data_IF_196905095527
#
_entry.id   IF_196905095527
#
_cell.length_a   1.000
_cell.length_b   1.000
_cell.length_c   1.000
_cell.angle_alpha   90.00
_cell.angle_beta   90.00
_cell.angle_gamma   90.00
#
_symmetry.space_group_name_H-M   'P 1'
#
loop_
_entity.id
_entity.type
_entity.pdbx_description
1 polymer ?
#
# COMPACT_ATOMS: atom_id res chain seq x y z
N UNK A 1 -15.32 -7.84 2.92
CA UNK A 1 -14.26 -8.09 2.68
C UNK A 1 -13.29 -8.07 3.68
N UNK A 2 -12.57 -8.90 4.03
CA UNK A 2 -11.68 -8.84 5.37
C UNK A 2 -10.26 -8.04 4.98
N UNK A 3 -9.61 -7.83 5.89
CA UNK A 3 -8.29 -6.93 5.56
C UNK A 3 -7.55 -8.33 5.03
N UNK A 4 -6.99 -9.31 5.09
CA UNK A 4 -6.26 -9.83 4.94
C UNK A 4 -6.75 -10.27 3.14
N UNK A 5 -7.87 -10.24 2.73
CA UNK A 5 -8.66 -10.48 1.53
C UNK A 5 -8.08 -9.20 0.62
N UNK A 6 -7.99 -7.94 1.22
CA UNK A 6 -8.31 -6.47 0.29
C UNK A 6 -6.72 -6.89 -0.07
N UNK A 7 -5.84 -7.04 0.84
CA UNK A 7 -3.98 -6.84 0.95
C UNK A 7 -3.69 -7.73 -0.34
N UNK A 8 -4.29 -9.05 -0.14
CA UNK A 8 -3.73 -9.93 -1.01
C UNK A 8 -4.40 -9.51 -2.73
N UNK A 9 -5.18 -8.87 -3.13
CA UNK A 9 -5.25 -8.15 -4.09
C UNK A 9 -4.47 -7.01 -4.86
N UNK A 10 -3.67 -5.88 -3.68
CA UNK A 10 -2.50 -5.61 -4.28
C UNK A 10 -1.51 -6.12 -4.80
N UNK A 11 -0.62 -5.34 -5.40
CA UNK A 11 0.25 -6.11 -6.16
C UNK A 11 1.65 -5.00 -6.15
N UNK A 12 2.63 -5.80 -5.94
CA UNK A 12 3.81 -4.28 -5.77
C UNK A 12 4.27 -4.06 -7.03
N UNK A 13 4.62 -3.17 -7.43
CA UNK A 13 4.91 -2.80 -8.48
C UNK A 13 6.67 -2.48 -8.08
N UNK A 14 7.69 -2.46 -8.92
CA UNK A 14 8.86 -1.59 -9.11
C UNK A 14 8.90 -0.68 -10.04
N UNK A 15 9.46 0.49 -9.14
CA UNK A 15 9.56 1.76 -9.83
C UNK A 15 11.02 2.41 -9.10
N UNK A 16 11.19 3.66 -9.96
CA UNK A 16 11.98 4.71 -10.02
C UNK A 16 11.75 5.88 -9.79
N UNK A 17 12.51 6.81 -8.56
CA UNK A 17 11.80 8.16 -8.84
C UNK A 17 12.35 9.04 -10.07
N UNK A 18 12.01 10.07 -10.25
CA UNK A 18 13.10 11.00 -11.30
C UNK A 18 14.70 11.47 -10.38
N UNK A 19 15.64 11.50 -11.66
CA UNK A 19 16.63 12.23 -10.61
C UNK A 19 16.42 13.34 -9.87
N UNK A 20 15.43 14.05 -9.88
CA UNK A 20 15.39 15.14 -9.15
C UNK A 20 14.86 14.83 -7.77
N UNK A 21 14.37 13.86 -7.32
CA UNK A 21 14.06 13.14 -6.26
C UNK A 21 14.88 11.54 -5.36
N UNK A 22 15.45 11.46 -6.79
CA UNK A 22 16.44 10.34 -6.42
C UNK A 22 17.78 10.25 -7.54
N UNK A 23 18.74 10.75 -7.27
CA UNK A 23 19.48 11.38 -8.54
C UNK A 23 20.43 9.99 -8.72
N UNK A 24 20.56 9.09 -7.70
CA UNK A 24 20.87 7.52 -8.35
C UNK A 24 19.63 6.65 -9.15
N UNK A 25 18.75 6.93 -8.82
CA UNK A 25 17.63 6.04 -9.55
C UNK A 25 17.79 4.73 -9.01
N UNK A 26 17.76 4.58 -7.65
CA UNK A 26 17.54 3.16 -7.61
C UNK A 26 16.28 2.92 -7.89
N UNK A 27 16.42 1.39 -8.06
CA UNK A 27 15.49 0.18 -8.43
C UNK A 27 14.70 -0.12 -6.71
N UNK A 28 13.17 0.86 -6.32
CA UNK A 28 12.11 0.30 -5.26
C UNK A 28 11.33 -0.54 -5.79
N UNK A 29 10.84 -0.98 -4.44
CA UNK A 29 9.29 -1.66 -4.78
C UNK A 29 8.17 -1.17 -3.93
N UNK A 30 7.04 -1.18 -4.22
CA UNK A 30 6.07 -0.55 -3.38
C UNK A 30 4.52 -0.89 -3.83
N UNK A 31 3.51 0.04 -3.48
CA UNK A 31 2.57 -0.41 -4.24
C UNK A 31 1.95 0.97 -4.35
N UNK A 32 1.15 1.27 -5.73
CA UNK A 32 0.75 1.97 -6.61
C UNK A 32 -0.03 3.05 -5.69
N UNK A 33 -0.45 4.32 -5.66
CA UNK A 33 -1.31 4.52 -4.68
C UNK A 33 -3.07 4.78 -5.46
N UNK A 34 -2.84 4.69 -7.14
CA UNK A 34 -4.05 4.30 -7.49
C UNK A 34 -4.37 3.04 -7.04
N UNK A 35 -3.73 2.04 -7.25
CA UNK A 35 -4.21 0.76 -6.98
C UNK A 35 -4.88 0.69 -5.37
N UNK A 36 -4.37 1.20 -4.55
CA UNK A 36 -4.34 0.95 -2.92
C UNK A 36 -5.71 1.93 -2.86
N UNK A 37 -6.09 2.89 -3.77
CA UNK A 37 -7.22 3.87 -3.76
C UNK A 37 -8.65 2.75 -4.55
N UNK A 38 -7.94 1.62 -5.23
CA UNK A 38 -9.25 1.36 -5.34
C UNK A 38 -9.93 -0.22 -4.25
N UNK A 39 -8.90 -0.58 -3.79
CA UNK A 39 -9.03 -1.84 -2.72
C UNK A 39 -9.18 -1.05 -1.69
N UNK A 40 -8.79 -0.10 -1.24
CA UNK A 40 -8.57 0.36 0.48
C UNK A 40 -8.42 2.08 0.52
N UNK A 41 -9.73 2.44 -0.18
CA UNK A 41 -9.41 3.83 -0.36
C UNK A 41 -9.66 5.05 0.90
N UNK A 42 -9.66 4.46 2.11
CA UNK A 42 -8.81 5.17 3.51
C UNK A 42 -7.60 5.30 3.33
N UNK A 43 -6.78 4.48 3.06
CA UNK A 43 -5.43 4.42 2.90
C UNK A 43 -5.18 5.32 2.58
N UNK A 44 -5.55 6.18 1.56
CA UNK A 44 -5.29 6.94 0.15
C UNK A 44 -5.85 8.44 0.75
N UNK A 45 -4.94 9.49 0.50
CA UNK A 45 -5.00 10.92 0.96
C UNK A 45 -4.91 11.57 -0.52
N UNK A 46 -5.23 12.82 -1.11
CA UNK A 46 -5.59 13.36 -2.06
C UNK A 46 -5.07 14.68 -1.70
N UNK A 47 -3.99 15.50 -1.78
CA UNK A 47 -3.45 16.96 -1.86
C UNK A 47 -3.24 17.35 -3.36
N UNK A 48 -3.81 18.66 -3.84
CA UNK A 48 -3.02 19.05 -4.89
C UNK A 48 -3.19 17.78 -6.35
N UNK A 49 -3.83 17.17 -6.05
CA UNK A 49 -3.94 16.29 -7.34
C UNK A 49 -3.34 15.00 -7.06
N UNK A 50 -2.24 14.91 -6.10
CA UNK A 50 -1.18 14.53 -5.83
C UNK A 50 -1.89 12.86 -5.01
N UNK A 51 -1.87 12.01 -5.01
CA UNK A 51 -2.30 10.69 -4.21
C UNK A 51 -1.14 10.08 -3.03
N UNK A 52 -1.30 10.49 -2.43
CA UNK A 52 -0.53 9.63 -1.24
C UNK A 52 -0.74 8.46 -0.06
N UNK A 53 -0.28 7.81 0.17
CA UNK A 53 -0.20 6.33 0.86
C UNK A 53 -0.72 6.91 2.92
N UNK A 54 -1.73 6.35 3.14
CA UNK A 54 -1.27 6.91 4.51
C UNK A 54 -0.83 5.50 5.15
N UNK A 55 -0.12 5.44 5.65
CA UNK A 55 0.84 4.22 6.32
C UNK A 55 0.18 3.75 7.78
N UNK A 56 -0.20 4.83 8.37
CA UNK A 56 -1.24 4.80 9.70
C UNK A 56 -2.15 3.61 9.42
N UNK A 57 -3.22 3.83 8.31
CA UNK A 57 -4.13 2.86 8.23
C UNK A 57 -4.00 1.43 7.11
N UNK A 58 -2.52 1.98 6.55
CA UNK A 58 -2.09 0.55 6.03
C UNK A 58 -2.01 -0.36 7.03
N UNK A 59 -1.18 0.24 8.24
CA UNK A 59 0.02 -0.61 9.15
C UNK A 59 -1.63 -1.35 10.15
N UNK A 60 -2.85 -0.46 10.01
CA UNK A 60 -4.13 -0.71 10.70
C UNK A 60 -4.28 -2.46 10.15
N UNK A 61 -4.59 -1.95 8.62
CA UNK A 61 -4.92 -3.54 7.62
C UNK A 61 -3.83 -4.66 7.84
N UNK A 62 -2.53 -4.33 7.78
CA UNK A 62 -1.60 -5.32 8.01
C UNK A 62 -1.16 -6.05 8.88
N UNK A 63 -2.25 -5.32 10.61
CA UNK A 63 -2.19 -5.74 11.72
C UNK A 63 -3.35 -6.71 11.62
N UNK A 64 -4.40 -6.79 11.38
CA UNK A 64 -5.81 -7.17 11.14
C UNK A 64 -5.28 -8.54 10.19
N UNK A 65 -4.69 -8.26 9.05
CA UNK A 65 -3.96 -9.28 8.04
C UNK A 65 -3.41 -10.42 9.09
N UNK A 66 -2.74 -9.63 9.43
CA UNK A 66 -1.95 -10.67 10.82
C UNK A 66 -2.70 -11.41 11.73
N UNK A 67 -3.33 -10.87 12.49
CA UNK A 67 -4.26 -11.54 13.17
C UNK A 67 -5.60 -12.67 12.29
N UNK A 68 -5.82 -12.17 11.60
CA UNK A 68 -6.69 -13.49 10.66
C UNK A 68 -5.95 -14.48 10.45
N UNK A 69 -4.47 -14.46 9.22
CA UNK A 69 -3.93 -15.52 9.41
C UNK A 69 -3.00 -16.68 10.67
N UNK A 70 -2.96 -16.02 12.07
CA UNK A 70 -3.20 -16.63 13.02
C UNK A 70 -4.47 -17.47 13.44
N UNK A 71 -5.39 -16.64 13.41
CA UNK A 71 -6.66 -17.39 13.50
C UNK A 71 -7.13 -18.60 12.26
N UNK A 72 -6.17 -18.75 10.91
CA UNK A 72 -6.50 -19.43 10.43
C UNK A 72 -5.47 -20.95 10.88
N UNK A 73 -4.35 -20.31 11.26
CA UNK A 73 -3.61 -21.40 11.67
C UNK A 73 -3.47 -22.22 13.08
N UNK A 74 -4.37 -21.78 13.67
CA UNK A 74 -4.85 -22.59 14.79
C UNK A 74 -5.66 -23.31 14.91
#
# INVERSE_FOLDING_TARGET
MSALEKLKQLEPIQFRYKKEYDPEQNLRAGFSAQQVQKIIPEAVVEENGILMLDMDVLQKYMHEAKRELRAKNT
#
